data_IF_030719424590
#
_entry.id   IF_030719424590
#
_cell.length_a   1.000
_cell.length_b   1.000
_cell.length_c   1.000
_cell.angle_alpha   90.00
_cell.angle_beta   90.00
_cell.angle_gamma   90.00
#
_symmetry.space_group_name_H-M   'P 1'
#
loop_
_entity.id
_entity.type
_entity.pdbx_description
1 polymer ?
#
# COMPACT_ATOMS: atom_id res chain seq x y z
N UNK A 1 2.67 11.45 -3.34
CA UNK A 1 2.38 11.89 -1.85
C UNK A 1 3.41 10.88 -1.00
N UNK A 2 2.88 11.41 0.35
CA UNK A 2 3.45 10.63 1.43
C UNK A 2 2.67 9.76 2.27
N UNK A 3 2.23 8.45 2.01
CA UNK A 3 1.22 7.62 2.85
C UNK A 3 1.60 7.79 4.26
N UNK A 4 0.26 8.11 4.63
CA UNK A 4 -0.12 8.49 5.94
C UNK A 4 -0.88 7.37 6.65
N UNK A 5 -0.97 7.39 7.99
CA UNK A 5 -1.67 6.08 8.05
C UNK A 5 -2.98 6.59 8.78
N UNK A 6 -4.47 5.85 8.23
CA UNK A 6 -5.63 6.88 9.50
C UNK A 6 -5.39 6.21 10.42
N UNK A 7 -5.90 7.72 11.02
CA UNK A 7 -5.50 7.26 13.05
C UNK A 7 -7.36 6.92 13.40
N UNK A 8 -8.25 6.41 12.65
CA UNK A 8 -9.73 6.10 12.97
C UNK A 8 -10.32 6.84 13.52
N UNK A 9 -11.66 6.04 13.82
CA UNK A 9 -12.37 6.88 15.18
C UNK A 9 -13.17 7.74 14.72
N UNK A 10 -13.09 8.82 15.46
CA UNK A 10 -13.41 10.03 15.28
C UNK A 10 -13.10 11.48 14.38
N UNK A 11 -11.70 10.83 14.15
CA UNK A 11 -10.69 11.84 12.99
C UNK A 11 -11.38 11.05 11.54
N UNK A 12 -12.06 10.16 11.58
CA UNK A 12 -11.84 9.47 10.01
C UNK A 12 -13.73 11.05 9.63
N UNK A 13 -13.46 11.80 8.96
CA UNK A 13 -14.97 12.47 8.55
C UNK A 13 -15.41 11.57 7.82
N UNK A 14 -16.70 10.89 7.83
CA UNK A 14 -17.45 10.45 6.78
C UNK A 14 -18.20 11.35 5.79
N UNK A 15 -17.79 12.48 6.12
CA UNK A 15 -18.67 13.46 4.92
C UNK A 15 -17.42 14.08 3.93
N UNK A 16 -17.57 14.28 2.97
CA UNK A 16 -16.20 14.85 1.97
C UNK A 16 -15.99 13.67 0.92
N UNK A 17 -14.87 13.99 0.14
CA UNK A 17 -14.03 13.00 -0.11
C UNK A 17 -13.11 12.67 0.36
N UNK A 18 -12.25 13.39 1.16
CA UNK A 18 -11.07 12.84 2.06
C UNK A 18 -11.19 12.97 3.72
N UNK A 19 -10.26 12.09 4.26
CA UNK A 19 -10.39 12.01 5.39
C UNK A 19 -10.02 13.22 6.36
N UNK A 20 -10.41 14.08 7.15
CA UNK A 20 -9.74 15.24 7.89
C UNK A 20 -8.61 14.71 8.91
N UNK A 21 -8.57 13.31 9.25
CA UNK A 21 -7.24 13.23 10.12
C UNK A 21 -6.34 13.19 9.30
N UNK A 22 -6.65 12.02 8.69
CA UNK A 22 -5.31 11.57 7.52
C UNK A 22 -4.68 12.30 5.81
N UNK A 23 -5.61 12.90 5.60
CA UNK A 23 -5.67 13.75 4.24
C UNK A 23 -6.03 12.85 3.04
N UNK A 24 -6.05 11.60 3.54
CA UNK A 24 -6.30 10.57 2.28
C UNK A 24 -7.47 10.53 1.27
N UNK A 25 -8.13 10.53 0.41
CA UNK A 25 -8.94 9.86 -0.58
C UNK A 25 -9.73 8.77 0.22
N UNK A 26 -11.50 9.14 0.85
CA UNK A 26 -11.70 8.12 0.94
C UNK A 26 -12.14 6.74 0.33
N UNK A 27 -11.77 6.85 -1.26
CA UNK A 27 -11.72 5.79 -2.28
C UNK A 27 -9.95 5.23 -2.02
N UNK A 28 -9.06 5.99 -1.66
CA UNK A 28 -7.85 5.14 -1.23
C UNK A 28 -8.05 4.60 0.28
N UNK A 29 -8.65 4.73 1.16
CA UNK A 29 -9.21 4.49 2.17
C UNK A 29 -9.45 3.01 2.19
N UNK A 30 -10.48 3.24 1.38
CA UNK A 30 -11.34 1.55 1.15
C UNK A 30 -10.75 0.75 0.59
N UNK A 31 -9.74 1.15 -0.68
CA UNK A 31 -8.73 0.49 -1.36
C UNK A 31 -7.89 0.11 -0.23
N UNK A 32 -7.32 0.56 0.72
CA UNK A 32 -6.36 0.18 2.00
C UNK A 32 -7.25 -0.95 2.74
N UNK A 33 -8.19 -0.68 3.14
CA UNK A 33 -8.81 -1.48 3.79
C UNK A 33 -9.61 -3.23 3.34
N UNK A 34 -9.62 -2.72 1.71
CA UNK A 34 -9.56 -4.42 0.87
C UNK A 34 -8.39 -4.98 1.13
N UNK A 35 -7.28 -4.14 0.73
CA UNK A 35 -6.25 -5.19 1.30
C UNK A 35 -6.16 -5.54 2.16
N UNK A 36 -5.98 -5.03 3.31
CA UNK A 36 -5.89 -5.42 4.93
C UNK A 36 -6.87 -6.66 5.05
N UNK A 37 -8.22 -7.02 4.36
CA UNK A 37 -9.11 -7.48 4.64
C UNK A 37 -8.41 -9.03 4.23
N UNK A 38 -8.33 -8.80 2.58
CA UNK A 38 -7.32 -9.79 1.84
C UNK A 38 -6.22 -10.79 2.39
N UNK A 39 -5.35 -9.67 3.27
CA UNK A 39 -4.24 -10.59 3.73
C UNK A 39 -4.94 -10.98 5.23
N UNK A 40 -5.85 -10.75 5.98
CA UNK A 40 -6.61 -11.11 7.38
C UNK A 40 -7.15 -12.44 6.27
N UNK A 41 -7.84 -12.39 5.60
CA UNK A 41 -8.72 -13.43 5.07
C UNK A 41 -7.83 -14.48 4.83
N UNK A 42 -6.23 -14.57 3.85
CA UNK A 42 -5.39 -15.58 3.49
C UNK A 42 -4.93 -15.98 4.88
N UNK A 43 -4.66 -15.16 5.51
CA UNK A 43 -3.89 -15.63 7.31
C UNK A 43 -4.71 -16.46 7.60
N UNK A 44 -6.12 -16.48 7.56
CA UNK A 44 -7.13 -17.00 8.81
C UNK A 44 -7.21 -18.54 7.99
N UNK A 45 -7.42 -18.04 6.26
CA UNK A 45 -7.51 -19.82 5.40
C UNK A 45 -6.27 -20.88 5.76
N UNK A 46 -5.52 -20.48 5.77
CA UNK A 46 -3.71 -21.35 6.12
C UNK A 46 -3.88 -21.41 7.29
N UNK A 47 -4.28 -20.84 8.53
CA UNK A 47 -4.41 -21.45 10.00
C UNK A 47 -3.45 -20.45 10.49
N UNK A 48 -2.62 -19.81 10.09
CA UNK A 48 -1.16 -19.22 11.12
C UNK A 48 -1.77 -19.00 12.44
N UNK A 49 -0.84 -19.41 13.07
CA UNK A 49 -0.59 -19.46 14.77
C UNK A 49 0.46 -18.20 14.34
N UNK A 50 1.09 -18.19 13.95
CA UNK A 50 2.35 -16.59 13.74
C UNK A 50 1.90 -15.39 12.89
N UNK A 51 0.84 -15.39 13.05
CA UNK A 51 0.04 -14.21 12.16
C UNK A 51 1.35 -12.89 11.95
N UNK A 52 1.19 -12.36 13.07
CA UNK A 52 2.33 -10.90 13.23
C UNK A 52 3.41 -11.38 12.24
N UNK A 53 4.47 -12.43 12.00
CA UNK A 53 5.17 -13.12 11.26
C UNK A 53 4.82 -13.09 9.44
N UNK A 54 4.27 -13.35 9.74
CA UNK A 54 3.59 -12.99 8.36
C UNK A 54 2.81 -12.16 7.77
N UNK A 55 2.21 -11.10 8.71
CA UNK A 55 1.93 -9.44 8.60
C UNK A 55 2.93 -9.00 8.50
N UNK A 56 4.07 -8.93 8.84
CA UNK A 56 5.82 -8.25 8.59
C UNK A 56 5.93 -8.82 7.49
N UNK A 57 5.73 -10.11 7.33
CA UNK A 57 6.55 -10.48 6.10
C UNK A 57 6.42 -9.81 4.54
N UNK A 58 4.62 -10.00 4.40
CA UNK A 58 4.37 -9.24 3.28
C UNK A 58 4.12 -7.80 3.17
N UNK A 59 4.21 -7.15 4.16
CA UNK A 59 4.53 -5.55 4.25
C UNK A 59 6.20 -5.63 3.78
N UNK A 60 6.89 -5.94 4.06
CA UNK A 60 8.40 -5.87 4.05
C UNK A 60 8.67 -6.63 2.52
N UNK A 61 8.11 -7.53 1.99
CA UNK A 61 7.93 -7.83 0.56
C UNK A 61 7.29 -7.19 -0.53
N UNK A 62 5.84 -6.14 -0.30
CA UNK A 62 5.42 -5.65 -0.98
C UNK A 62 6.40 -4.23 -1.14
N UNK A 63 7.14 -4.01 -0.11
CA UNK A 63 7.57 -2.78 0.24
C UNK A 63 8.97 -2.64 -0.97
N UNK A 64 9.51 -4.05 -1.06
CA UNK A 64 10.58 -4.32 -1.68
C UNK A 64 10.48 -4.71 -3.25
N UNK A 65 9.19 -5.28 -3.80
CA UNK A 65 8.72 -5.05 -5.09
C UNK A 65 8.83 -3.76 -5.17
N UNK A 66 7.92 -3.09 -4.72
CA UNK A 66 7.64 -1.52 -5.29
C UNK A 66 9.13 -0.78 -5.35
N UNK A 67 10.20 -0.63 -4.95
CA UNK A 67 11.79 -0.38 -4.71
C UNK A 67 12.23 -1.16 -5.91
N UNK A 68 12.00 -2.24 -6.29
CA UNK A 68 12.69 -3.22 -7.18
C UNK A 68 11.64 -2.14 -8.42
N UNK A 69 10.54 -2.20 -8.46
CA UNK A 69 9.69 -2.05 -10.21
C UNK A 69 10.54 -0.44 -10.13
N UNK A 70 10.41 0.58 -8.88
CA UNK A 70 11.24 2.07 -9.24
C UNK A 70 12.70 1.79 -9.69
N UNK A 71 13.27 0.93 -9.51
CA UNK A 71 14.14 0.78 -9.94
C UNK A 71 14.61 0.57 -11.58
N UNK A 72 13.71 -0.67 -11.47
CA UNK A 72 13.61 -1.05 -13.29
C UNK A 72 13.55 -0.04 -13.77
N UNK A 73 12.60 0.44 -13.78
CA UNK A 73 11.63 2.06 -14.46
C UNK A 73 12.62 2.88 -14.51
N UNK A 74 13.75 3.06 -13.67
CA UNK A 74 14.50 4.50 -14.17
C UNK A 74 15.71 4.07 -14.83
N UNK A 75 15.97 2.41 -15.05
CA UNK A 75 16.87 2.15 -15.79
C UNK A 75 16.64 1.88 -17.45
N UNK A 76 15.43 1.45 -17.77
CA UNK A 76 14.58 1.48 -18.94
C UNK A 76 14.80 3.06 -19.90
N UNK A 77 15.28 4.21 -19.40
CA UNK A 77 15.14 5.49 -19.52
C UNK A 77 16.36 6.09 -20.56
N UNK A 78 17.21 5.28 -20.40
CA UNK A 78 18.30 5.75 -21.22
C UNK A 78 18.93 5.09 -22.27
N UNK A 79 18.61 5.75 -23.59
CA UNK A 79 19.16 5.82 -24.85
C UNK A 79 18.40 5.42 -25.89
N UNK A 80 18.10 5.93 -27.18
CA UNK A 80 18.64 6.11 -28.64
C UNK A 80 19.12 7.65 -28.52
N UNK A 81 20.21 7.69 -28.93
CA UNK A 81 20.62 8.94 -29.65
C UNK A 81 20.44 9.66 -30.59
N UNK A 82 19.67 10.35 -31.29
CA UNK A 82 18.98 10.59 -32.38
C UNK A 82 20.31 11.16 -33.10
N UNK A 83 20.79 9.76 -33.87
CA UNK A 83 21.91 9.89 -34.82
C UNK A 83 21.59 10.34 -36.43
N UNK A 84 21.40 11.67 -36.74
CA UNK A 84 22.03 12.38 -37.88
C UNK A 84 21.69 13.65 -37.77
#
# INVERSE_FOLDING_TARGET
MQFSPCKGGDFCSQEGTHCSGCGRSHEEIGKTRDLVFAVTQFAMQMGYENVEEFTKFVGEKAAKNVRKQQQMSQMGGIGIPIGK
#
